data_IF_210750121418
#
_entry.id   IF_210750121418
#
_cell.length_a   1.000
_cell.length_b   1.000
_cell.length_c   1.000
_cell.angle_alpha   90.00
_cell.angle_beta   90.00
_cell.angle_gamma   90.00
#
_symmetry.space_group_name_H-M   'P 1'
#
loop_
_entity.id
_entity.type
_entity.pdbx_description
1 polymer ?
#
# COMPACT_ATOMS: atom_id res chain seq x y z
N UNK A 1 -63.78 51.46 -31.62
CA UNK A 1 -64.27 50.94 -32.79
C UNK A 1 -63.43 49.60 -33.07
N UNK A 2 -63.18 48.51 -32.12
CA UNK A 2 -63.66 47.25 -32.71
C UNK A 2 -62.12 46.39 -33.37
N UNK A 3 -61.74 45.55 -32.64
CA UNK A 3 -62.22 44.23 -31.60
C UNK A 3 -61.38 43.46 -31.97
N UNK A 4 -60.09 43.35 -30.98
CA UNK A 4 -60.50 41.55 -30.86
C UNK A 4 -60.18 40.15 -31.74
N UNK A 5 -59.78 39.37 -31.05
CA UNK A 5 -59.76 37.82 -31.33
C UNK A 5 -58.34 37.07 -32.35
N UNK A 6 -57.78 36.28 -31.73
CA UNK A 6 -57.24 35.31 -31.19
C UNK A 6 -57.21 34.07 -32.04
N UNK A 7 -56.22 33.24 -31.96
CA UNK A 7 -56.09 31.93 -32.26
C UNK A 7 -55.60 31.47 -33.42
N UNK A 8 -54.22 30.81 -33.79
CA UNK A 8 -53.36 29.60 -32.85
C UNK A 8 -52.48 29.67 -32.77
N UNK A 9 -51.84 29.14 -31.70
CA UNK A 9 -51.29 27.88 -31.98
C UNK A 9 -50.16 27.19 -32.52
N UNK A 10 -49.22 27.30 -31.53
CA UNK A 10 -47.58 26.98 -32.36
C UNK A 10 -46.42 26.59 -30.99
N UNK A 11 -47.13 26.21 -29.69
CA UNK A 11 -46.20 25.19 -28.77
C UNK A 11 -46.21 23.76 -29.12
N UNK A 12 -45.07 23.40 -29.91
CA UNK A 12 -44.41 22.17 -29.89
C UNK A 12 -43.43 22.40 -30.78
N UNK A 13 -41.97 22.44 -29.60
CA UNK A 13 -41.85 20.73 -28.56
C UNK A 13 -40.69 20.42 -28.94
N UNK A 14 -39.57 19.96 -27.98
CA UNK A 14 -38.82 19.25 -27.98
C UNK A 14 -37.09 19.71 -28.14
N UNK A 15 -36.22 19.29 -27.57
CA UNK A 15 -34.93 19.77 -27.47
C UNK A 15 -34.18 20.51 -26.93
N UNK A 16 -34.40 19.75 -25.23
CA UNK A 16 -33.32 20.06 -24.12
C UNK A 16 -31.64 19.78 -24.71
N UNK A 17 -31.25 20.48 -24.41
CA UNK A 17 -29.57 19.66 -25.01
C UNK A 17 -29.07 21.28 -23.81
N UNK A 18 -30.00 21.01 -22.45
CA UNK A 18 -28.73 21.29 -21.18
C UNK A 18 -27.38 20.57 -21.59
N UNK A 19 -25.98 21.21 -22.02
CA UNK A 19 -24.73 20.44 -22.36
C UNK A 19 -25.14 20.86 -20.71
N UNK A 20 -25.51 19.73 -19.84
CA UNK A 20 -24.96 19.58 -18.46
C UNK A 20 -23.57 19.25 -18.43
N UNK A 21 -23.05 20.01 -17.19
CA UNK A 21 -21.38 20.11 -17.27
C UNK A 21 -20.54 19.01 -17.65
N UNK A 22 -19.76 19.75 -18.94
CA UNK A 22 -18.56 18.59 -18.38
C UNK A 22 -18.21 18.36 -17.06
N UNK A 23 -18.22 17.20 -16.63
CA UNK A 23 -18.32 16.47 -14.99
C UNK A 23 -16.60 16.55 -14.83
N UNK A 24 -16.35 17.80 -14.00
CA UNK A 24 -14.94 18.05 -14.27
C UNK A 24 -14.44 16.08 -13.56
N UNK A 25 -13.44 15.67 -14.65
CA UNK A 25 -13.17 14.82 -14.01
C UNK A 25 -11.76 14.53 -13.51
N UNK A 26 -11.13 16.19 -13.73
CA UNK A 26 -9.89 16.38 -12.81
C UNK A 26 -10.21 15.98 -11.33
N UNK A 27 -11.27 16.59 -10.88
CA UNK A 27 -10.59 15.56 -9.21
C UNK A 27 -10.79 14.35 -8.93
N UNK A 28 -11.55 13.43 -9.59
CA UNK A 28 -11.34 11.72 -9.51
C UNK A 28 -10.43 11.09 -9.86
N UNK A 29 -9.70 12.04 -11.31
CA UNK A 29 -8.13 11.22 -12.01
C UNK A 29 -7.71 11.78 -10.75
N UNK A 30 -7.64 12.90 -10.34
CA UNK A 30 -6.26 13.45 -9.59
C UNK A 30 -6.71 12.24 -7.96
N UNK A 31 -7.77 11.41 -7.41
CA UNK A 31 -7.32 10.62 -6.21
C UNK A 31 -7.65 9.70 -7.08
N UNK A 32 -7.83 9.33 -8.18
CA UNK A 32 -7.13 7.56 -8.91
C UNK A 32 -5.63 7.96 -8.90
N UNK A 33 -4.87 8.71 -9.25
CA UNK A 33 -3.62 8.68 -9.42
C UNK A 33 -2.83 8.74 -8.00
N UNK A 34 -3.46 9.21 -6.96
CA UNK A 34 -2.78 9.06 -5.84
C UNK A 34 -3.08 7.77 -4.88
N UNK A 35 -4.19 7.17 -4.95
CA UNK A 35 -4.60 5.94 -4.80
C UNK A 35 -3.37 4.67 -5.39
N UNK A 36 -3.04 5.09 -6.80
CA UNK A 36 -2.10 4.10 -7.30
C UNK A 36 -0.53 4.38 -7.14
N UNK A 37 -0.46 5.65 -6.97
CA UNK A 37 1.11 6.38 -5.97
C UNK A 37 1.28 5.63 -4.60
N UNK A 38 -0.10 5.31 -3.33
CA UNK A 38 0.60 4.83 -2.25
C UNK A 38 0.53 3.49 -2.21
N UNK A 39 -0.29 2.86 -3.66
CA UNK A 39 -0.36 1.05 -3.55
C UNK A 39 1.05 0.70 -3.95
N UNK A 40 1.25 1.72 -4.94
CA UNK A 40 2.94 1.58 -5.27
C UNK A 40 3.71 2.10 -4.13
N UNK A 41 3.81 3.14 -3.58
CA UNK A 41 4.49 3.31 -1.73
C UNK A 41 4.38 1.86 -1.56
N UNK A 42 3.57 1.73 -0.90
CA UNK A 42 3.13 0.91 0.52
C UNK A 42 3.83 -1.04 -0.52
N UNK A 43 3.99 -1.14 -1.64
CA UNK A 43 3.76 -2.41 -2.37
C UNK A 43 5.49 -2.35 -2.12
N UNK A 44 6.18 -1.20 -2.72
CA UNK A 44 7.83 -0.96 -3.27
C UNK A 44 8.06 -0.74 -0.96
N UNK A 45 7.37 -0.32 -0.50
CA UNK A 45 7.96 -0.82 0.83
C UNK A 45 7.69 -1.50 1.50
N UNK A 46 7.04 -2.27 1.27
CA UNK A 46 6.78 -3.79 1.85
C UNK A 46 7.92 -4.59 1.46
N UNK A 47 7.90 -4.86 -0.38
CA UNK A 47 9.53 -5.22 -0.61
C UNK A 47 10.41 -4.97 0.03
N UNK A 48 10.98 -3.94 0.23
CA UNK A 48 12.14 -3.52 1.10
C UNK A 48 12.02 -4.01 2.49
N UNK A 49 10.91 -4.43 2.87
CA UNK A 49 10.35 -4.76 4.44
C UNK A 49 10.90 -6.39 4.55
N UNK A 50 10.52 -6.79 3.54
CA UNK A 50 10.84 -8.67 3.06
C UNK A 50 12.18 -9.11 3.68
N UNK A 51 13.50 -8.62 3.58
CA UNK A 51 14.54 -9.35 3.23
C UNK A 51 14.81 -8.83 5.21
N UNK A 52 14.47 -7.14 5.73
CA UNK A 52 14.24 -7.72 7.32
C UNK A 52 13.55 -8.41 8.18
N UNK A 53 11.89 -8.70 7.50
CA UNK A 53 11.54 -9.94 8.61
C UNK A 53 12.32 -11.28 8.20
N UNK A 54 12.34 -11.88 7.07
CA UNK A 54 13.41 -13.00 6.49
C UNK A 54 14.67 -12.52 7.38
N UNK A 55 15.01 -11.74 7.70
CA UNK A 55 16.38 -11.87 8.85
C UNK A 55 16.10 -11.62 9.82
N UNK A 56 14.86 -11.46 10.47
CA UNK A 56 14.43 -11.68 12.12
C UNK A 56 14.18 -13.16 11.99
N UNK A 57 12.98 -13.85 11.33
CA UNK A 57 12.77 -14.57 11.38
C UNK A 57 13.93 -15.76 11.36
N UNK A 58 15.00 -16.12 10.46
CA UNK A 58 16.41 -16.60 10.04
C UNK A 58 16.73 -16.29 12.02
N UNK A 59 16.99 -15.44 12.30
CA UNK A 59 17.66 -15.07 13.65
C UNK A 59 17.02 -16.44 15.05
N UNK A 60 15.86 -16.63 14.74
CA UNK A 60 14.85 -17.36 15.75
C UNK A 60 14.79 -18.49 14.93
N UNK A 61 15.17 -19.03 14.33
CA UNK A 61 15.35 -20.46 13.78
C UNK A 61 16.25 -21.20 14.77
N UNK A 62 16.57 -22.14 14.86
CA UNK A 62 17.35 -23.65 15.10
C UNK A 62 18.20 -23.50 13.92
N UNK A 63 19.61 -23.49 14.38
CA UNK A 63 20.80 -23.04 13.67
C UNK A 63 20.62 -24.72 12.51
N UNK A 64 20.00 -25.99 13.18
CA UNK A 64 19.94 -26.59 11.93
C UNK A 64 18.79 -26.73 11.24
N UNK A 65 18.07 -25.85 11.51
CA UNK A 65 16.38 -25.57 10.31
C UNK A 65 17.17 -24.52 9.13
N UNK A 66 18.29 -23.89 9.37
CA UNK A 66 18.65 -23.14 8.33
C UNK A 66 19.09 -24.13 7.15
N UNK A 67 19.24 -25.64 7.35
CA UNK A 67 20.40 -26.30 6.46
C UNK A 67 19.33 -27.78 6.15
N UNK A 68 17.82 -27.44 6.58
CA UNK A 68 16.58 -28.07 6.24
C UNK A 68 16.02 -27.85 4.90
N UNK A 69 16.30 -28.62 3.52
CA UNK A 69 15.18 -28.67 2.56
C UNK A 69 13.73 -29.44 2.78
N UNK A 70 12.68 -28.68 2.73
CA UNK A 70 12.67 -27.38 2.44
C UNK A 70 12.61 -26.31 3.23
N UNK A 71 13.08 -25.21 3.48
CA UNK A 71 13.55 -23.81 4.24
C UNK A 71 11.94 -23.66 4.79
N UNK A 72 12.03 -23.85 5.72
CA UNK A 72 10.94 -23.37 6.28
C UNK A 72 10.40 -21.51 6.24
N UNK A 73 9.14 -21.23 5.99
CA UNK A 73 9.14 -19.51 6.25
C UNK A 73 9.37 -18.94 7.60
N UNK A 74 8.25 -19.67 8.71
CA UNK A 74 8.03 -19.55 10.10
C UNK A 74 8.84 -20.29 10.67
N UNK A 75 9.97 -20.59 11.95
CA UNK A 75 10.27 -21.14 13.02
C UNK A 75 9.27 -22.27 13.11
N UNK A 76 9.88 -23.35 13.17
CA UNK A 76 8.86 -24.72 14.12
C UNK A 76 9.05 -24.47 15.76
N UNK A 77 10.05 -23.94 16.04
CA UNK A 77 10.25 -23.37 17.36
C UNK A 77 10.75 -22.70 17.18
N UNK A 78 10.44 -21.08 17.89
CA UNK A 78 11.20 -19.93 18.34
C UNK A 78 11.95 -20.23 19.10
N UNK A 79 13.64 -19.60 18.75
CA UNK A 79 14.21 -19.69 20.15
C UNK A 79 14.90 -18.57 20.39
N UNK A 80 14.29 -17.46 21.11
CA UNK A 80 14.92 -16.35 21.83
C UNK A 80 15.72 -16.24 22.51
N UNK A 81 16.16 -17.71 23.12
CA UNK A 81 17.24 -17.69 23.55
C UNK A 81 18.78 -17.11 22.55
N UNK A 82 18.64 -17.39 21.23
CA UNK A 82 20.04 -17.02 20.73
C UNK A 82 20.56 -15.67 20.62
N UNK A 83 19.68 -14.67 21.27
CA UNK A 83 20.13 -13.48 21.60
C UNK A 83 20.82 -13.01 22.59
N UNK A 84 20.34 -13.92 23.70
CA UNK A 84 21.35 -13.62 24.92
C UNK A 84 22.88 -14.69 24.81
N UNK A 85 22.55 -15.26 23.91
CA UNK A 85 23.58 -16.49 24.18
C UNK A 85 24.75 -16.12 23.07
N UNK A 86 24.58 -14.56 22.52
CA UNK A 86 25.39 -14.07 21.72
C UNK A 86 26.48 -13.25 22.38
N UNK A 87 26.05 -12.52 23.77
CA UNK A 87 26.66 -12.10 24.57
C UNK A 87 27.70 -12.69 25.55
N UNK A 88 27.35 -13.85 25.19
CA UNK A 88 28.39 -15.08 26.47
C UNK A 88 29.01 -15.69 25.25
N UNK A 89 29.12 -16.04 23.87
CA UNK A 89 30.16 -16.32 22.71
C UNK A 89 30.91 -15.36 22.63
N UNK A 90 30.45 -14.37 22.08
CA UNK A 90 31.51 -12.73 21.95
C UNK A 90 31.78 -12.15 22.77
N UNK A 91 33.25 -11.24 22.83
CA UNK A 91 32.68 -9.62 23.59
C UNK A 91 32.21 -8.66 22.92
N UNK A 92 31.09 -8.92 22.47
CA UNK A 92 30.69 -7.80 21.74
C UNK A 92 30.59 -6.38 22.65
N UNK A 93 30.76 -6.61 23.71
CA UNK A 93 30.67 -5.51 24.38
C UNK A 93 32.31 -4.39 24.26
N UNK A 94 33.69 -5.40 23.96
CA UNK A 94 34.28 -5.08 23.54
C UNK A 94 34.83 -4.59 22.01
N UNK A 95 34.40 -5.37 21.23
CA UNK A 95 33.68 -5.12 19.86
C UNK A 95 33.32 -3.52 19.67
N UNK A 96 32.14 -3.38 20.46
CA UNK A 96 31.45 -2.26 20.18
C UNK A 96 32.18 -0.86 20.33
N UNK A 97 32.52 -1.15 21.98
CA UNK A 97 33.69 0.33 22.26
C UNK A 97 35.11 0.49 21.26
N UNK A 98 35.35 -0.76 20.77
CA UNK A 98 36.55 -0.31 19.58
C UNK A 98 36.33 0.04 18.20
N UNK A 99 35.02 0.22 17.68
CA UNK A 99 34.27 0.56 17.12
C UNK A 99 33.89 2.18 16.90
N UNK A 100 33.64 2.85 18.05
CA UNK A 100 33.34 3.80 18.17
C UNK A 100 34.12 4.69 18.54
#
# INVERSE_FOLDING_TARGET
MAGELITAGGQTGSGSMSRSGLFSSATVQRHLGRALLYLIAIGGSALFMFPFVWTVLSSLKKGSELFLFPPTWFPAVPQPQNYPKVFEIVPWGLWTWNSV
#
